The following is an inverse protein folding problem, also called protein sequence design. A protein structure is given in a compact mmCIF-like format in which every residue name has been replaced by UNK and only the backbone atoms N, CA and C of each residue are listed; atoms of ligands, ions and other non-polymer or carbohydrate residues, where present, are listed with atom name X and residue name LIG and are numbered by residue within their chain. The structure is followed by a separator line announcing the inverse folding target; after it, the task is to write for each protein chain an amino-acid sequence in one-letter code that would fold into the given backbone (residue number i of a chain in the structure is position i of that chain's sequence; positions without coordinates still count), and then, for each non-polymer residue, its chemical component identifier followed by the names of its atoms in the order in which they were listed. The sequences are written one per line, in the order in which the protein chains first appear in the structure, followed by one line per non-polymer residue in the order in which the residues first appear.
data_IF_620350103760
#
_entry.id   IF_620350103760
#
_cell.length_a   1.000
_cell.length_b   1.000
_cell.length_c   1.000
_cell.angle_alpha   90.00
_cell.angle_beta   90.00
_cell.angle_gamma   90.00
#
_symmetry.space_group_name_H-M   'P 1'
#
loop_
_entity.id
_entity.type
_entity.pdbx_description
1 polymer ?
#
# COMPACT_ATOMS: atom_id res chain seq x y z
N UNK A 1 20.50 -5.98 4.70
CA UNK A 1 20.05 -5.95 6.42
C UNK A 1 19.35 -4.11 5.78
N UNK A 2 18.23 -4.40 6.72
CA UNK A 2 18.01 -2.85 6.47
C UNK A 2 18.91 -1.42 7.52
N UNK A 3 19.47 -0.70 6.43
CA UNK A 3 20.37 0.43 7.21
C UNK A 3 19.94 0.92 8.72
N UNK A 4 18.99 1.18 8.68
CA UNK A 4 17.94 1.65 10.26
C UNK A 4 18.45 0.86 11.56
N UNK A 5 18.94 -0.68 11.15
CA UNK A 5 19.25 -1.36 12.45
C UNK A 5 20.54 -0.79 12.95
N UNK A 6 21.34 -0.19 12.78
CA UNK A 6 22.78 0.09 13.13
C UNK A 6 23.22 -1.10 13.07
N UNK A 7 23.25 -2.19 12.74
CA UNK A 7 24.37 -3.59 13.13
C UNK A 7 23.45 -4.04 13.98
N UNK A 8 22.44 -4.26 14.25
CA UNK A 8 21.32 -4.90 15.57
C UNK A 8 20.81 -6.06 14.12
N UNK A 9 20.53 -7.56 14.21
CA UNK A 9 20.31 -8.37 13.80
C UNK A 9 18.76 -8.27 14.18
N UNK A 10 18.10 -7.85 15.14
CA UNK A 10 16.60 -7.87 15.01
C UNK A 10 15.68 -6.79 15.21
N UNK A 11 14.56 -6.34 15.14
CA UNK A 11 13.58 -5.22 15.22
C UNK A 11 13.23 -5.44 17.03
N UNK A 12 13.09 -4.45 17.31
CA UNK A 12 12.32 -4.33 18.62
C UNK A 12 10.66 -5.02 18.65
N UNK A 13 9.62 -5.24 18.72
CA UNK A 13 8.56 -5.49 18.65
C UNK A 13 7.56 -4.36 18.66
N UNK A 14 8.04 -2.62 19.17
CA UNK A 14 7.73 -1.47 18.89
C UNK A 14 7.97 -1.16 17.31
N UNK A 15 9.30 -1.56 16.91
CA UNK A 15 9.89 -1.23 15.33
C UNK A 15 9.05 -1.91 14.75
N UNK A 16 9.06 -3.26 15.13
CA UNK A 16 7.76 -4.43 14.01
C UNK A 16 6.70 -3.56 13.92
N UNK A 17 6.27 -3.36 15.18
CA UNK A 17 4.81 -2.96 15.15
C UNK A 17 5.02 -1.64 13.81
N UNK A 18 5.75 -0.41 14.43
CA UNK A 18 5.51 0.59 13.59
C UNK A 18 5.72 0.32 11.64
N UNK A 19 6.49 -1.05 11.51
CA UNK A 19 7.04 -1.25 10.69
C UNK A 19 6.12 -1.65 9.63
N UNK A 20 5.08 -2.54 10.37
CA UNK A 20 4.06 -3.12 9.84
C UNK A 20 3.00 -2.42 9.34
N UNK A 21 2.22 -1.26 10.23
CA UNK A 21 1.47 -0.13 10.06
C UNK A 21 2.16 0.69 8.78
N UNK A 22 3.43 1.17 8.83
CA UNK A 22 3.79 1.84 7.57
C UNK A 22 3.87 0.73 6.13
N UNK A 23 4.01 -0.71 6.21
CA UNK A 23 3.94 -1.84 5.39
C UNK A 23 2.24 -1.62 4.62
N UNK A 24 1.93 -1.42 5.60
CA UNK A 24 0.52 -1.70 5.21
C UNK A 24 -0.19 -0.56 4.36
N UNK A 25 0.23 0.44 5.08
CA UNK A 25 -0.60 2.15 4.40
C UNK A 25 0.34 2.22 3.20
N UNK A 26 1.92 1.68 2.95
CA UNK A 26 2.75 1.83 1.16
C UNK A 26 1.84 0.46 0.46
N UNK A 27 1.38 -0.62 0.59
CA UNK A 27 0.72 -1.58 -0.15
C UNK A 27 -0.27 -1.14 -0.58
N UNK A 28 -1.24 -0.52 0.17
CA UNK A 28 -2.49 0.68 -0.52
C UNK A 28 -2.00 1.28 -1.60
N UNK A 29 -0.72 2.24 -1.41
CA UNK A 29 -0.50 3.30 -2.58
C UNK A 29 0.13 2.40 -3.62
N UNK A 30 1.00 1.64 -3.25
CA UNK A 30 1.67 0.57 -4.98
C UNK A 30 0.71 -0.04 -5.55
N UNK A 31 -0.43 -0.57 -4.39
CA UNK A 31 -1.92 -1.24 -5.33
C UNK A 31 -2.42 0.01 -6.40
N UNK A 32 -2.79 1.02 -5.89
CA UNK A 32 -3.22 1.72 -6.19
C UNK A 32 -2.29 2.52 -7.84
N UNK A 33 -1.16 2.75 -7.62
CA UNK A 33 -0.61 2.91 -8.16
C UNK A 33 -0.56 1.82 -9.64
N UNK A 34 -0.28 0.66 -9.37
CA UNK A 34 -0.66 -0.53 -9.97
C UNK A 34 -1.13 -0.20 -10.67
N UNK A 35 -2.65 -0.09 -10.48
CA UNK A 35 -4.11 0.13 -11.39
C UNK A 35 -4.06 1.26 -11.93
N UNK A 36 -3.39 2.11 -11.68
CA UNK A 36 -3.19 3.79 -12.58
C UNK A 36 -2.69 3.32 -13.49
N UNK A 37 -1.44 2.66 -13.51
CA UNK A 37 -0.60 2.15 -14.89
C UNK A 37 -1.39 1.25 -15.62
N UNK A 38 -2.11 0.70 -15.24
CA UNK A 38 -2.93 -0.47 -15.74
C UNK A 38 -3.74 -0.21 -17.20
N UNK A 39 -4.03 1.97 -16.59
CA UNK A 39 -4.66 2.63 -17.94
C UNK A 39 -3.63 2.95 -19.26
N UNK A 40 -4.28 2.65 -20.49
CA UNK A 40 -3.54 2.65 -21.94
C UNK A 40 -3.59 3.97 -21.83
N UNK A 41 -4.07 4.93 -21.48
CA UNK A 41 -4.29 6.68 -21.92
C UNK A 41 -3.07 7.08 -21.06
N UNK A 42 -2.82 6.69 -20.05
CA UNK A 42 -1.42 7.05 -19.33
C UNK A 42 -0.09 6.44 -19.64
N UNK A 43 0.05 4.82 -20.06
CA UNK A 43 1.09 4.12 -20.35
C UNK A 43 1.56 4.22 -21.67
N UNK A 44 0.99 5.74 -22.74
CA UNK A 44 1.27 5.43 -23.89
C UNK A 44 1.97 6.86 -24.04
N UNK A 45 2.91 7.56 -24.52
CA UNK A 45 3.48 8.76 -25.48
C UNK A 45 2.71 9.76 -25.03
N UNK A 46 2.61 10.48 -24.16
CA UNK A 46 1.96 11.89 -23.74
C UNK A 46 2.32 12.63 -24.66
N UNK A 47 1.42 13.39 -25.81
CA UNK A 47 1.60 14.73 -26.98
C UNK A 47 1.86 15.42 -25.68
N UNK A 48 2.95 16.68 -26.32
CA UNK A 48 3.01 17.75 -25.46
C UNK A 48 1.59 19.08 -25.68
N UNK A 49 1.09 18.47 -26.20
CA UNK A 49 -0.44 19.02 -26.40
C UNK A 49 -1.91 19.11 -25.50
N UNK A 50 -1.59 17.86 -24.71
CA UNK A 50 -1.75 17.20 -23.77
C UNK A 50 -1.69 17.22 -22.39
N UNK A 51 -0.32 18.28 -22.08
CA UNK A 51 0.17 18.69 -20.95
C UNK A 51 -0.77 19.22 -20.05
N UNK A 52 -1.19 20.06 -20.35
CA UNK A 52 -2.42 21.14 -19.75
C UNK A 52 -3.41 20.07 -18.59
N UNK A 53 -4.14 18.79 -19.37
CA UNK A 53 -4.88 18.51 -19.01
C UNK A 53 -4.59 17.12 -18.71
N UNK A 54 -2.95 16.49 -18.35
CA UNK A 54 -2.77 15.37 -17.99
C UNK A 54 -2.89 15.13 -16.51
N UNK A 55 -3.03 16.43 -15.63
CA UNK A 55 -3.04 15.84 -14.17
C UNK A 55 -4.68 16.13 -13.89
N UNK A 56 -5.22 16.72 -14.61
CA UNK A 56 -6.73 16.09 -14.81
C UNK A 56 -7.09 15.00 -14.96
N UNK A 57 -5.99 14.12 -16.33
CA UNK A 57 -6.28 12.73 -16.50
C UNK A 57 -5.94 11.38 -15.62
N UNK A 58 -5.22 12.03 -14.84
CA UNK A 58 -4.36 11.10 -13.93
C UNK A 58 -5.54 11.30 -12.42
N UNK A 59 -5.97 12.21 -11.96
CA UNK A 59 -6.99 12.67 -11.12
C UNK A 59 -8.48 11.88 -11.51
N UNK A 60 -8.90 11.78 -12.68
CA UNK A 60 -10.00 11.12 -13.10
C UNK A 60 -9.92 9.94 -13.25
N UNK A 61 -8.78 9.33 -13.31
CA UNK A 61 -8.09 7.67 -13.34
C UNK A 61 -8.61 7.59 -12.14
N UNK A 62 -7.43 8.58 -11.20
CA UNK A 62 -7.40 7.54 -9.66
C UNK A 62 -9.00 7.87 -8.68
N UNK A 63 -9.67 8.49 -9.37
CA UNK A 63 -10.82 8.37 -9.13
C UNK A 63 -11.52 6.99 -9.39
N UNK A 64 -11.46 6.80 -10.77
CA UNK A 64 -12.04 5.65 -11.21
C UNK A 64 -11.72 4.14 -10.37
N UNK A 65 -10.09 4.20 -10.24
CA UNK A 65 -9.73 3.29 -9.37
C UNK A 65 -10.37 2.82 -7.88
N UNK A 66 -10.98 4.23 -6.98
CA UNK A 66 -11.71 4.05 -6.43
C UNK A 66 -13.06 3.49 -5.53
N UNK A 67 -13.46 3.31 -7.56
CA UNK A 67 -15.12 3.01 -7.67
C UNK A 67 -14.85 0.79 -8.19
N UNK A 68 -13.18 0.91 -7.91
CA UNK A 68 -13.29 -0.72 -8.57
C UNK A 68 -13.21 -1.16 -6.63
N UNK A 69 -13.43 -2.88 -7.33
CA UNK A 69 -13.91 -3.36 -6.53
C UNK A 69 -12.50 -3.33 -4.81
N UNK A 70 -13.03 -3.35 -3.80
CA UNK A 70 -12.18 -3.05 -3.03
C UNK A 70 -11.59 -4.67 -2.91
N UNK A 71 -10.12 -4.70 -3.12
CA UNK A 71 -9.29 -6.14 -2.73
C UNK A 71 -9.06 -6.94 -1.36
N UNK A 72 -9.53 -6.01 -0.11
CA UNK A 72 -9.65 -6.70 0.59
C UNK A 72 -11.07 -7.22 1.03
N UNK A 73 -11.65 -8.28 0.65
CA UNK A 73 -12.91 -8.79 1.17
C UNK A 73 -12.92 -8.30 2.55
N UNK A 74 -14.28 -7.36 2.56
CA UNK A 74 -14.38 -7.19 3.86
C UNK A 74 -14.23 -8.46 5.19
N UNK A 75 -13.19 -8.26 6.00
CA UNK A 75 -13.28 -8.83 6.89
C UNK A 75 -14.77 -8.81 7.73
N UNK A 76 -14.87 -10.30 7.65
CA UNK A 76 -15.86 -11.03 8.94
C UNK A 76 -15.01 -10.13 10.04
N UNK A 77 -16.05 -9.71 10.92
CA UNK A 77 -15.40 -9.35 12.21
C UNK A 77 -15.87 -10.34 12.91
N UNK A 78 -14.88 -11.51 12.73
CA UNK A 78 -14.24 -12.68 14.10
C UNK A 78 -13.80 -11.86 15.16
N UNK A 79 -14.71 -11.34 15.60
CA UNK A 79 -14.85 -11.27 17.17
C UNK A 79 -14.41 -12.55 18.28
N UNK A 80 -12.87 -12.90 17.86
CA UNK A 80 -12.52 -14.11 18.80
C UNK A 80 -10.93 -13.76 18.73
N UNK A 81 -10.58 -13.39 19.89
CA UNK A 81 -9.22 -13.34 20.15
C UNK A 81 -8.30 -14.25 20.25
N UNK A 82 -6.90 -14.36 19.87
CA UNK A 82 -5.77 -14.30 20.03
C UNK A 82 -5.11 -13.88 21.02
N UNK A 83 -4.94 -14.31 22.12
CA UNK A 83 -4.25 -13.82 23.43
C UNK A 83 -2.32 -13.61 22.84
N UNK A 84 -2.20 -12.80 22.92
CA UNK A 84 -0.80 -12.62 23.75
C UNK A 84 -0.80 -13.23 24.34
N UNK A 85 0.57 -14.12 24.22
CA UNK A 85 0.93 -14.93 25.24
C UNK A 85 2.05 -16.15 24.84
N UNK A 86 2.35 -16.39 23.66
CA UNK A 86 3.58 -17.31 23.21
C UNK A 86 4.60 -17.31 22.20
N UNK A 87 5.56 -15.90 22.76
CA UNK A 87 6.46 -15.91 22.25
C UNK A 87 7.61 -15.34 23.34
N UNK A 88 7.69 -15.82 24.41
CA UNK A 88 8.81 -15.89 25.41
C UNK A 88 8.74 -17.15 25.94
N UNK A 89 9.25 -17.91 24.90
CA UNK A 89 9.56 -19.65 25.49
C UNK A 89 10.51 -20.31 24.00
N UNK A 90 11.55 -19.45 24.49
CA UNK A 90 12.96 -20.58 24.05
C UNK A 90 14.05 -20.03 23.89
#
# INVERSE_FOLDING_TARGET
MPPFLGGRTEFTARELALAKTISAGRIHVERAIRRLREFRILGRIIPSTLMPVCGDMIRTCAFLINFQDPYIPAEKDDDSGYCDEDILTM
#
